data_IF_467239381330
#
_entry.id   IF_467239381330
#
_cell.length_a   1.000
_cell.length_b   1.000
_cell.length_c   1.000
_cell.angle_alpha   90.00
_cell.angle_beta   90.00
_cell.angle_gamma   90.00
#
_symmetry.space_group_name_H-M   'P 1'
#
loop_
_entity.id
_entity.type
_entity.pdbx_description
1 polymer ?
#
# COMPACT_ATOMS: atom_id res chain seq x y z
N UNK A 1 6.94 -25.12 16.60
CA UNK A 1 6.66 -24.18 15.75
C UNK A 1 5.60 -23.41 16.98
N UNK A 2 6.68 -22.24 17.24
CA UNK A 2 6.16 -21.51 18.57
C UNK A 2 4.93 -20.44 18.01
N UNK A 3 4.11 -20.82 19.18
CA UNK A 3 2.89 -19.70 18.80
C UNK A 3 3.46 -18.16 18.40
N UNK A 4 3.22 -17.85 17.58
CA UNK A 4 3.33 -16.25 16.91
C UNK A 4 2.59 -15.02 17.81
N UNK A 5 3.22 -14.48 18.65
CA UNK A 5 2.90 -13.57 19.92
C UNK A 5 1.80 -13.08 19.29
N UNK A 6 0.40 -12.67 19.79
CA UNK A 6 -0.01 -11.32 19.17
C UNK A 6 1.13 -9.73 19.48
N UNK A 7 0.57 -9.69 18.34
CA UNK A 7 1.53 -8.62 17.33
C UNK A 7 0.87 -7.15 17.36
N UNK A 8 1.20 -5.93 18.06
CA UNK A 8 0.06 -4.88 18.04
C UNK A 8 0.86 -4.14 16.55
N UNK A 9 -0.04 -3.81 15.68
CA UNK A 9 0.30 -3.02 14.17
C UNK A 9 0.10 -1.72 14.05
N UNK A 10 0.96 -0.73 13.94
CA UNK A 10 0.60 0.61 13.91
C UNK A 10 0.16 0.85 12.28
N UNK A 11 -0.96 1.22 12.01
CA UNK A 11 -0.84 1.16 10.03
C UNK A 11 -1.23 2.43 9.62
N UNK A 12 -0.69 3.22 8.99
CA UNK A 12 -1.06 4.04 8.00
C UNK A 12 -2.15 4.13 7.35
N UNK A 13 -2.95 4.95 6.47
CA UNK A 13 -3.45 4.30 5.10
C UNK A 13 -4.91 3.24 5.71
N UNK A 14 -5.16 2.98 6.83
CA UNK A 14 -5.89 1.42 7.11
C UNK A 14 -7.25 1.61 6.27
N UNK A 15 -7.79 3.05 6.48
CA UNK A 15 -9.16 2.98 5.49
C UNK A 15 -9.12 3.05 4.08
N UNK A 16 -8.04 2.65 3.46
CA UNK A 16 -7.31 2.78 1.96
C UNK A 16 -7.72 1.14 1.43
N UNK A 17 -7.71 0.74 0.08
CA UNK A 17 -7.57 -0.07 -0.54
C UNK A 17 -6.57 -1.17 0.21
N UNK A 18 -5.34 -0.92 0.29
CA UNK A 18 -4.24 -2.02 0.40
C UNK A 18 -4.23 -1.84 2.13
N UNK A 19 -4.21 -0.64 2.83
CA UNK A 19 -4.91 -0.91 4.33
C UNK A 19 -5.48 -1.26 4.82
N UNK A 20 -6.97 -1.17 4.42
CA UNK A 20 -7.88 -2.10 4.68
C UNK A 20 -7.86 -3.62 4.57
N UNK A 21 -7.12 -4.03 3.41
CA UNK A 21 -7.39 -5.19 3.34
C UNK A 21 -5.79 -6.26 4.20
N UNK A 22 -4.84 -5.15 4.43
CA UNK A 22 -3.90 -5.38 5.51
C UNK A 22 -4.89 -5.70 6.67
N UNK A 23 -5.57 -4.57 7.45
CA UNK A 23 -6.15 -4.89 8.53
C UNK A 23 -6.96 -5.98 8.91
N UNK A 24 -7.73 -6.51 7.56
CA UNK A 24 -9.01 -7.74 7.45
C UNK A 24 -7.69 -8.97 8.25
N UNK A 25 -6.80 -9.09 7.12
CA UNK A 25 -5.78 -9.71 7.02
C UNK A 25 -5.02 -9.99 8.27
N UNK A 26 -4.76 -8.93 9.24
CA UNK A 26 -4.22 -9.39 10.86
C UNK A 26 -4.58 -9.02 11.65
N UNK A 27 -6.56 -9.04 11.82
CA UNK A 27 -7.11 -9.24 12.72
C UNK A 27 -7.23 -10.80 12.20
N UNK A 28 -7.61 -11.32 11.43
CA UNK A 28 -7.61 -12.49 10.71
C UNK A 28 -6.91 -13.80 11.46
N UNK A 29 -5.74 -13.06 11.47
CA UNK A 29 -4.34 -13.93 12.21
C UNK A 29 -4.43 -13.98 13.51
N UNK A 30 -5.16 -13.08 14.11
CA UNK A 30 -4.81 -12.90 15.64
C UNK A 30 -4.31 -11.75 16.10
N UNK A 31 -4.39 -10.76 15.31
CA UNK A 31 -2.86 -9.63 15.95
C UNK A 31 -4.38 -8.22 16.66
N UNK A 32 -3.23 -7.44 16.71
CA UNK A 32 -4.19 -6.12 17.41
C UNK A 32 -3.64 -4.82 16.35
N UNK A 33 -4.49 -3.98 16.24
CA UNK A 33 -4.44 -2.61 15.24
C UNK A 33 -4.47 -1.76 15.92
N UNK A 34 -3.33 -0.75 15.47
CA UNK A 34 -3.46 0.60 15.60
C UNK A 34 -4.04 0.91 14.59
N UNK A 35 -4.63 2.06 14.12
CA UNK A 35 -4.99 2.18 12.95
C UNK A 35 -5.65 4.12 12.77
N UNK A 36 -4.36 4.89 11.44
CA UNK A 36 -4.63 5.96 11.21
C UNK A 36 -5.94 6.43 10.53
N UNK A 37 -6.50 7.03 11.04
CA UNK A 37 -7.66 7.85 10.05
C UNK A 37 -8.07 9.41 10.68
N UNK A 38 -8.49 9.73 9.50
CA UNK A 38 -8.75 11.27 8.89
C UNK A 38 -10.18 11.53 9.65
N UNK A 39 -10.93 10.86 9.35
CA UNK A 39 -12.48 10.92 10.35
C UNK A 39 -13.00 9.33 11.02
N UNK A 40 -13.49 9.54 11.80
CA UNK A 40 -14.36 8.32 13.02
C UNK A 40 -14.83 7.47 12.10
N UNK A 41 -14.53 6.30 12.48
CA UNK A 41 -14.63 4.86 12.11
C UNK A 41 -15.67 4.16 13.39
N UNK A 42 -16.63 2.96 12.37
CA UNK A 42 -17.18 2.50 13.35
C UNK A 42 -16.02 1.54 14.34
N UNK A 43 -16.30 1.60 15.73
CA UNK A 43 -15.71 0.43 16.54
C UNK A 43 -15.77 -1.27 15.87
N UNK A 44 -14.40 -1.58 16.08
CA UNK A 44 -14.40 -2.65 16.07
C UNK A 44 -13.14 -3.42 16.65
N UNK A 45 -13.45 -4.42 17.06
CA UNK A 45 -12.68 -5.43 17.89
C UNK A 45 -11.53 -5.65 17.38
N UNK A 46 -10.35 -5.32 18.43
CA UNK A 46 -9.37 -5.53 18.11
C UNK A 46 -8.43 -4.22 17.46
N UNK A 47 -8.95 -3.32 16.87
CA UNK A 47 -8.52 -1.91 16.48
C UNK A 47 -8.77 -1.11 17.17
N UNK A 48 -8.02 -0.22 17.76
CA UNK A 48 -7.65 1.18 18.00
C UNK A 48 -7.37 1.96 17.15
N UNK A 49 -9.26 2.98 16.46
CA UNK A 49 -9.05 4.17 15.72
C UNK A 49 -7.85 5.23 16.21
N UNK A 50 -7.26 5.81 15.86
CA UNK A 50 -7.10 6.74 16.18
C UNK A 50 -7.06 7.96 14.87
N UNK A 51 -7.70 8.83 15.62
CA UNK A 51 -8.30 10.03 14.41
C UNK A 51 -7.07 11.12 14.73
N UNK A 52 -6.57 11.14 12.93
CA UNK A 52 -5.12 11.79 12.93
C UNK A 52 -5.10 12.19 11.68
N UNK A 53 -3.86 12.75 11.55
CA UNK A 53 -2.87 12.59 9.77
C UNK A 53 -1.41 12.61 9.73
N UNK A 54 -0.81 12.56 8.96
CA UNK A 54 0.26 12.30 8.80
C UNK A 54 1.13 13.58 9.21
N UNK A 55 0.31 15.05 9.16
CA UNK A 55 0.94 16.32 9.41
C UNK A 55 0.75 16.71 10.99
N UNK A 56 0.02 15.53 11.59
CA UNK A 56 -0.13 15.91 13.31
C UNK A 56 0.88 15.02 13.96
N UNK A 57 1.99 15.41 14.30
CA UNK A 57 2.80 14.66 15.06
C UNK A 57 2.23 13.92 16.27
N UNK A 58 0.83 14.59 17.25
CA UNK A 58 0.34 13.97 18.66
C UNK A 58 -0.50 12.47 17.63
N UNK A 59 -1.11 12.69 16.73
CA UNK A 59 -1.47 11.70 16.17
C UNK A 59 -1.14 10.67 15.92
N UNK A 60 0.21 10.64 15.61
CA UNK A 60 1.58 9.95 15.27
C UNK A 60 1.83 9.16 16.06
N UNK A 61 2.11 10.18 17.35
CA UNK A 61 2.62 9.39 18.63
C UNK A 61 1.72 8.56 19.52
N UNK A 62 0.64 8.90 19.81
CA UNK A 62 -0.62 8.31 19.81
C UNK A 62 -1.22 6.68 18.86
N UNK A 63 -0.47 7.22 17.29
CA UNK A 63 -0.61 5.67 16.61
C UNK A 63 0.68 4.46 17.05
N UNK A 64 1.65 4.73 17.27
CA UNK A 64 2.59 3.77 17.42
C UNK A 64 2.86 3.93 19.21
N UNK A 65 2.31 4.32 20.13
CA UNK A 65 2.51 3.65 21.23
C UNK A 65 1.76 2.97 21.56
N UNK A 66 2.70 1.47 22.43
CA UNK A 66 2.52 0.44 22.54
C UNK A 66 2.61 -0.38 21.31
N UNK A 67 3.02 -0.38 19.99
CA UNK A 67 3.34 -0.73 18.34
C UNK A 67 4.15 -1.64 18.52
N UNK A 68 4.29 -2.70 18.38
CA UNK A 68 5.75 -3.74 18.14
C UNK A 68 6.35 -3.29 16.72
N UNK A 69 5.34 -3.27 15.32
CA UNK A 69 5.80 -2.68 14.71
C UNK A 69 4.48 -1.72 13.24
N UNK A 70 5.31 -0.71 12.45
CA UNK A 70 4.53 0.09 12.34
C UNK A 70 4.79 -0.24 10.17
N UNK A 71 3.34 -0.42 9.90
CA UNK A 71 3.11 -0.76 8.44
C UNK A 71 3.02 0.93 7.93
N UNK A 72 3.56 1.38 7.32
CA UNK A 72 3.21 2.78 6.31
C UNK A 72 2.88 2.07 5.18
N UNK A 73 1.31 2.27 4.85
CA UNK A 73 0.83 2.39 3.87
C UNK A 73 -0.01 3.58 3.04
N UNK A 74 0.09 4.32 4.29
CA UNK A 74 -0.41 6.05 3.58
C UNK A 74 0.42 6.60 2.84
N UNK A 75 -0.05 7.08 1.63
CA UNK A 75 0.79 7.73 0.44
C UNK A 75 -0.51 8.23 -0.48
N UNK A 76 0.15 9.56 -1.11
CA UNK A 76 -0.57 10.26 -2.41
C UNK A 76 -0.50 9.57 -3.89
N UNK A 77 -1.10 9.22 -4.23
CA UNK A 77 -0.89 8.53 -5.51
C UNK A 77 -1.02 10.02 -6.80
N UNK A 78 -1.85 10.12 -6.67
CA UNK A 78 -2.52 11.17 -7.84
C UNK A 78 -3.24 12.53 -6.79
N UNK A 79 -2.34 13.83 -7.71
CA UNK A 79 -2.68 15.13 -6.80
C UNK A 79 -2.04 16.08 -7.61
N UNK A 80 -3.12 17.06 -8.27
CA UNK A 80 -2.40 18.22 -9.40
C UNK A 80 -0.85 18.69 -9.01
N UNK A 81 -0.32 19.04 -7.96
CA UNK A 81 0.52 19.72 -7.60
C UNK A 81 1.67 18.80 -6.75
N UNK A 82 3.55 18.98 -7.45
CA UNK A 82 4.08 18.47 -6.97
C UNK A 82 4.40 18.54 -5.74
N UNK A 83 4.00 19.40 -5.27
CA UNK A 83 4.03 19.51 -3.41
C UNK A 83 3.08 18.95 -2.46
N UNK A 84 1.68 18.60 -3.33
CA UNK A 84 0.95 17.58 -2.82
C UNK A 84 1.49 16.40 -2.31
N UNK A 85 2.54 15.50 -3.43
CA UNK A 85 3.36 14.58 -3.57
C UNK A 85 4.67 14.54 -2.45
N UNK A 86 5.33 16.15 -2.68
CA UNK A 86 5.82 15.93 -1.28
C UNK A 86 5.50 15.85 0.03
N UNK A 87 4.54 16.42 0.45
CA UNK A 87 3.61 16.64 1.45
C UNK A 87 3.26 15.34 2.24
N UNK A 88 2.59 14.43 0.65
CA UNK A 88 1.66 13.45 1.35
C UNK A 88 2.71 12.10 1.54
N UNK A 89 3.84 11.96 0.38
CA UNK A 89 4.91 10.80 0.44
C UNK A 89 6.48 11.08 1.08
N UNK A 90 6.64 12.28 0.78
CA UNK A 90 7.67 12.33 1.51
C UNK A 90 7.62 12.66 3.19
N UNK A 91 7.43 14.28 3.67
CA UNK A 91 6.97 14.44 4.74
C UNK A 91 5.95 14.05 5.68
N UNK A 92 4.78 13.35 5.11
CA UNK A 92 4.29 12.08 5.76
C UNK A 92 5.18 10.62 6.34
N UNK A 93 6.32 10.28 5.42
CA UNK A 93 7.20 9.20 5.69
C UNK A 93 8.00 10.07 6.49
N UNK A 94 8.54 11.09 6.69
CA UNK A 94 9.66 11.68 7.50
C UNK A 94 9.00 11.78 9.04
N UNK A 95 8.00 12.01 8.85
CA UNK A 95 6.64 11.92 10.47
C UNK A 95 6.90 10.78 10.77
N UNK A 96 6.16 10.07 9.95
CA UNK A 96 5.92 8.50 10.65
C UNK A 96 7.37 7.98 11.46
N UNK A 97 8.68 8.20 10.19
CA UNK A 97 9.82 7.75 10.61
C UNK A 97 10.50 8.03 12.61
N UNK A 98 10.29 9.61 12.50
CA UNK A 98 10.58 10.78 13.55
C UNK A 98 9.43 9.63 14.61
N UNK A 99 8.09 9.70 14.03
CA UNK A 99 7.15 8.85 15.67
C UNK A 99 7.40 7.63 15.74
N UNK A 100 8.19 6.64 14.93
CA UNK A 100 8.58 5.30 14.96
C UNK A 100 9.57 5.09 15.89
N UNK A 101 11.03 6.56 15.59
CA UNK A 101 12.21 6.30 16.25
C UNK A 101 11.82 6.73 18.13
N UNK A 102 10.77 7.80 17.78
CA UNK A 102 10.47 8.68 19.83
C UNK A 102 10.09 7.70 20.13
N UNK A 103 9.17 6.61 19.82
CA UNK A 103 8.32 5.51 20.35
C UNK A 103 9.44 4.04 20.65
N UNK A 104 10.19 4.07 19.95
CA UNK A 104 11.43 2.95 20.17
C UNK A 104 10.68 1.80 19.42
N UNK A 105 9.58 2.12 18.43
CA UNK A 105 9.48 1.04 17.53
C UNK A 105 10.70 0.95 16.40
N UNK A 106 10.91 -0.05 16.48
CA UNK A 106 12.59 -0.46 15.28
C UNK A 106 11.91 -0.79 13.86
N UNK A 107 10.76 -2.10 14.24
CA UNK A 107 10.36 -2.48 12.84
C UNK A 107 9.32 -1.64 12.10
N UNK A 108 9.83 -1.05 11.16
CA UNK A 108 8.95 -0.37 9.80
C UNK A 108 9.33 -1.08 8.23
N UNK A 109 7.32 -0.95 7.96
CA UNK A 109 7.53 -1.61 6.66
C UNK A 109 6.46 -0.36 5.89
N UNK A 110 7.59 -0.12 4.75
CA UNK A 110 7.18 0.74 3.68
C UNK A 110 6.65 0.69 2.65
N UNK A 111 5.33 0.57 2.14
CA UNK A 111 4.79 0.66 1.08
C UNK A 111 5.23 1.32 0.25
N UNK A 112 5.87 1.39 -1.00
CA UNK A 112 6.25 2.07 -2.05
C UNK A 112 5.96 1.91 -2.92
N UNK A 113 6.32 1.92 -4.46
CA UNK A 113 5.69 1.57 -5.43
C UNK A 113 6.64 1.01 -6.49
N UNK A 114 6.83 -0.06 -7.28
CA UNK A 114 7.24 -0.51 -8.77
C UNK A 114 7.92 0.89 -9.72
N UNK A 115 7.29 1.95 -9.20
CA UNK A 115 7.26 3.37 -9.95
C UNK A 115 8.54 4.10 -9.21
N UNK A 116 8.69 4.07 -8.16
CA UNK A 116 9.95 4.35 -7.49
C UNK A 116 11.74 4.05 -8.34
N UNK A 117 11.38 2.64 -8.79
CA UNK A 117 13.04 2.55 -10.04
C UNK A 117 13.18 3.45 -10.99
N UNK A 118 12.14 4.27 -11.66
CA UNK A 118 12.30 5.18 -12.60
C UNK A 118 12.07 6.31 -12.60
N UNK A 119 12.32 6.83 -10.93
CA UNK A 119 11.96 8.14 -10.47
C UNK A 119 11.87 9.43 -11.42
N UNK A 120 12.58 9.50 -12.56
CA UNK A 120 12.30 10.50 -13.41
C UNK A 120 10.92 10.49 -14.14
N UNK A 121 10.64 9.23 -14.21
CA UNK A 121 9.35 9.26 -15.28
C UNK A 121 7.97 9.58 -14.98
N UNK A 122 8.17 9.85 -13.64
CA UNK A 122 7.09 10.51 -13.02
C UNK A 122 6.88 11.35 -11.60
N UNK A 123 6.38 12.30 -11.50
CA UNK A 123 6.95 13.01 -10.22
C UNK A 123 6.49 12.04 -8.74
N UNK A 124 5.52 11.14 -9.03
CA UNK A 124 4.52 10.01 -8.30
C UNK A 124 5.98 9.35 -8.00
N UNK A 125 6.73 8.77 -8.44
CA UNK A 125 7.68 7.80 -8.91
C UNK A 125 8.82 8.27 -7.87
N UNK A 126 9.14 9.19 -8.16
CA UNK A 126 10.06 10.51 -7.69
C UNK A 126 9.57 10.56 -6.20
N UNK A 127 8.52 11.20 -5.68
CA UNK A 127 8.19 11.43 -4.68
C UNK A 127 8.21 9.63 -3.81
N UNK A 128 7.96 8.49 -4.42
CA UNK A 128 8.19 7.43 -3.67
C UNK A 128 9.69 7.05 -3.40
N UNK A 129 10.58 6.92 -4.65
CA UNK A 129 12.06 6.81 -4.41
C UNK A 129 12.59 7.76 -3.00
N UNK A 130 12.25 9.33 -3.37
CA UNK A 130 12.53 10.47 -1.81
C UNK A 130 12.10 9.54 -0.61
N UNK A 131 10.58 9.02 -0.25
CA UNK A 131 10.45 8.77 0.90
C UNK A 131 11.30 6.87 1.25
N UNK A 132 11.44 6.15 -0.10
CA UNK A 132 12.73 5.54 0.22
C UNK A 132 13.76 5.45 0.90
N UNK A 133 14.65 6.61 0.64
CA UNK A 133 15.84 7.25 1.19
C UNK A 133 15.58 7.84 2.36
N UNK A 134 14.58 7.97 2.68
CA UNK A 134 14.41 8.37 4.12
C UNK A 134 14.31 7.07 5.13
N UNK A 135 13.64 6.15 4.52
CA UNK A 135 13.80 4.58 4.82
C UNK A 135 14.85 4.39 5.18
N UNK A 136 15.60 4.22 4.38
CA UNK A 136 17.13 3.60 4.24
C UNK A 136 17.99 4.25 5.50
N UNK A 137 17.54 5.53 5.59
CA UNK A 137 18.54 6.26 6.28
C UNK A 137 17.98 6.43 7.58
N UNK A 138 17.06 5.94 8.34
CA UNK A 138 16.31 6.27 9.28
C UNK A 138 17.17 4.94 10.32
N UNK A 139 17.82 4.16 10.49
CA UNK A 139 18.10 3.34 11.41
C UNK A 139 17.38 2.38 12.01
N UNK A 140 16.20 2.52 11.30
CA UNK A 140 15.25 1.27 11.90
C UNK A 140 15.33 -0.20 11.39
N UNK A 141 14.91 -1.39 11.68
CA UNK A 141 14.72 -2.17 10.86
C UNK A 141 13.29 -2.27 9.92
N UNK A 142 13.70 -1.66 8.68
CA UNK A 142 12.71 -1.50 7.46
C UNK A 142 12.83 -2.81 6.65
N UNK A 143 11.87 -2.85 5.64
CA UNK A 143 11.21 -3.21 4.89
C UNK A 143 10.81 -2.35 4.06
N UNK A 144 11.16 -1.77 2.38
CA UNK A 144 10.06 -1.61 1.66
C UNK A 144 10.09 -2.41 0.68
N UNK A 145 8.62 -2.21 0.49
CA UNK A 145 7.73 -2.95 -0.57
C UNK A 145 7.43 -2.02 -2.24
N UNK A 146 7.82 -2.54 -2.84
CA UNK A 146 7.38 -1.94 -4.25
C UNK A 146 6.92 -2.92 -4.88
N UNK A 147 5.47 -2.34 -5.06
CA UNK A 147 4.04 -3.35 -5.74
C UNK A 147 3.95 -3.12 -6.87
N UNK A 148 3.84 -4.16 -7.83
CA UNK A 148 3.66 -3.28 -8.91
C UNK A 148 1.64 -2.68 -9.05
N UNK A 149 0.92 -3.07 -10.09
CA UNK A 149 -0.40 -2.66 -10.40
C UNK A 149 -1.40 -3.75 -9.81
N UNK A 150 -2.21 -2.91 -8.13
CA UNK A 150 -2.70 -3.50 -7.15
C UNK A 150 -4.37 -3.62 -7.42
N UNK A 151 -4.70 -4.91 -7.39
CA UNK A 151 -5.63 -5.18 -8.31
C UNK A 151 -6.93 -6.08 -6.65
N UNK A 152 -7.68 -6.04 -6.54
CA UNK A 152 -8.76 -6.83 -5.86
C UNK A 152 -9.85 -5.83 -5.42
N UNK A 153 -10.89 -7.34 -4.82
CA UNK A 153 -12.13 -6.04 -3.95
C UNK A 153 -11.76 -5.46 -3.53
N UNK A 154 -12.70 -3.96 -3.27
CA UNK A 154 -12.43 -2.61 -3.31
C UNK A 154 -11.93 -1.83 -3.91
N UNK A 155 -11.11 -2.25 -5.02
CA UNK A 155 -10.33 -1.65 -5.83
C UNK A 155 -11.25 -0.35 -7.10
N UNK A 156 -11.32 0.80 -6.51
CA UNK A 156 -11.91 1.93 -7.05
C UNK A 156 -11.30 2.33 -8.52
N UNK A 157 -9.80 2.18 -8.63
CA UNK A 157 -9.19 2.74 -9.71
C UNK A 157 -9.61 1.60 -10.76
N UNK A 158 -9.67 0.76 -10.60
CA UNK A 158 -9.80 -0.33 -11.64
C UNK A 158 -11.23 -0.53 -12.08
N UNK A 159 -12.17 -0.08 -11.53
CA UNK A 159 -13.04 -0.05 -11.24
C UNK A 159 -14.03 0.16 -13.03
N UNK A 160 -13.50 1.32 -13.03
CA UNK A 160 -13.97 1.80 -14.45
C UNK A 160 -13.64 0.55 -15.71
N UNK A 161 -12.17 0.44 -15.82
CA UNK A 161 -12.14 -0.65 -16.04
C UNK A 161 -12.90 -2.02 -16.53
N UNK A 162 -13.54 -2.68 -15.05
CA UNK A 162 -14.14 -3.46 -15.33
C UNK A 162 -15.69 -2.73 -15.84
N UNK A 163 -16.32 -1.53 -15.75
CA UNK A 163 -17.48 -1.33 -16.21
C UNK A 163 -17.38 -1.14 -17.74
N UNK A 164 -16.19 -0.80 -18.51
CA UNK A 164 -16.51 -0.84 -19.98
C UNK A 164 -15.63 -2.00 -20.46
N UNK A 165 -15.42 -3.21 -19.47
CA UNK A 165 -15.44 -4.36 -19.89
C UNK A 165 -16.93 -5.19 -19.97
N UNK A 166 -17.48 -4.81 -18.90
CA UNK A 166 -19.03 -5.59 -18.98
C UNK A 166 -19.56 -4.49 -19.96
N UNK A 167 -19.74 -3.65 -20.68
CA UNK A 167 -20.17 -3.24 -21.79
C UNK A 167 -19.19 -3.54 -23.31
N UNK A 168 -18.62 -4.63 -22.98
CA UNK A 168 -17.98 -5.05 -24.40
C UNK A 168 -16.67 -4.16 -24.94
N UNK A 169 -16.51 -2.70 -23.88
CA UNK A 169 -14.98 -2.06 -24.27
C UNK A 169 -14.34 -2.04 -23.47
N UNK A 170 -12.82 -1.93 -24.19
CA UNK A 170 -11.67 -1.23 -23.67
C UNK A 170 -10.80 -0.37 -24.17
N UNK A 171 -10.60 0.88 -23.21
CA UNK A 171 -9.48 1.47 -23.57
C UNK A 171 -8.32 1.05 -22.85
N UNK A 172 -7.24 1.23 -24.03
CA UNK A 172 -5.80 0.89 -23.57
C UNK A 172 -5.03 1.93 -23.37
N UNK A 173 -4.04 2.17 -22.93
CA UNK A 173 -3.17 2.46 -23.40
C UNK A 173 -2.21 2.20 -24.30
N UNK A 174 -1.03 2.76 -25.16
CA UNK A 174 0.33 2.68 -25.73
C UNK A 174 0.33 1.21 -25.64
N UNK A 175 0.58 0.59 -26.53
CA UNK A 175 1.42 -0.88 -26.34
C UNK A 175 2.71 -1.01 -25.20
N UNK A 176 2.25 -1.80 -24.23
CA UNK A 176 3.36 -1.93 -23.13
C UNK A 176 2.79 -2.69 -21.92
N UNK A 177 3.27 -3.93 -21.35
CA UNK A 177 3.34 -4.43 -20.20
C UNK A 177 2.73 -4.13 -19.45
N UNK A 178 2.13 -4.70 -18.21
CA UNK A 178 1.83 -4.64 -17.12
C UNK A 178 2.22 -5.70 -16.15
N UNK A 179 2.28 -5.48 -14.95
CA UNK A 179 2.63 -6.73 -13.66
C UNK A 179 1.48 -6.51 -12.62
N UNK A 180 1.01 -7.42 -12.24
CA UNK A 180 -0.12 -7.04 -10.84
C UNK A 180 0.00 -8.00 -9.93
N UNK A 181 -0.57 -7.62 -8.74
CA UNK A 181 -0.45 -7.93 -7.65
C UNK A 181 -1.76 -8.11 -6.97
N UNK A 182 -2.09 -9.09 -6.66
CA UNK A 182 -3.50 -9.50 -5.73
C UNK A 182 -3.54 -8.72 -4.24
N UNK A 183 -4.58 -7.56 -3.91
CA UNK A 183 -4.48 -6.98 -3.16
C UNK A 183 -4.56 -8.44 -1.75
N UNK A 184 -4.67 -9.18 -1.49
CA UNK A 184 -4.86 -10.47 -0.70
C UNK A 184 -3.29 -10.60 -0.19
N UNK A 185 -2.49 -11.17 -1.45
CA UNK A 185 -1.44 -11.26 -1.42
C UNK A 185 -0.07 -10.52 -1.06
N UNK A 186 -0.55 -8.93 -1.72
CA UNK A 186 0.01 -7.78 -0.80
C UNK A 186 0.19 -7.75 0.76
N UNK A 187 -1.27 -8.06 1.16
CA UNK A 187 -1.47 -7.93 2.36
C UNK A 187 -0.88 -8.76 3.14
N UNK A 188 -0.95 -10.20 2.94
CA UNK A 188 0.13 -10.89 3.75
C UNK A 188 1.27 -10.98 3.71
N UNK A 189 2.08 -10.51 2.53
CA UNK A 189 3.50 -10.07 2.77
C UNK A 189 3.99 -8.94 3.69
N UNK A 190 2.65 -8.21 3.52
CA UNK A 190 3.36 -6.87 4.83
C UNK A 190 2.78 -7.48 5.67
N UNK A 191 1.92 -8.39 6.65
CA UNK A 191 1.82 -8.78 7.50
C UNK A 191 2.56 -9.65 7.94
N UNK A 192 3.11 -10.77 6.81
CA UNK A 192 4.17 -11.62 7.02
C UNK A 192 6.02 -10.92 7.17
N UNK A 193 6.12 -9.51 6.84
CA UNK A 193 7.46 -8.29 7.29
C UNK A 193 6.90 -7.56 8.28
N UNK A 194 5.83 -7.60 8.65
CA UNK A 194 5.46 -6.70 9.62
C UNK A 194 6.30 -7.58 11.14
N UNK A 195 5.57 -8.93 11.24
CA UNK A 195 5.39 -9.82 12.62
C UNK A 195 7.25 -11.11 12.46
N UNK A 196 7.80 -10.81 11.44
CA UNK A 196 8.77 -11.28 11.42
C UNK A 196 10.00 -10.56 11.48
N UNK A 197 11.17 -11.08 11.99
CA UNK A 197 12.55 -10.13 12.09
C UNK A 197 13.08 -10.88 10.40
N UNK A 198 13.65 -9.78 10.11
CA UNK A 198 14.48 -9.80 8.19
C UNK A 198 15.05 -9.03 8.20
N UNK A 199 16.59 -9.34 7.53
CA UNK A 199 17.18 -7.89 7.32
C UNK A 199 16.65 -6.83 6.08
N UNK A 200 16.99 -5.62 6.52
CA UNK A 200 16.55 -4.29 5.66
C UNK A 200 16.83 -4.60 4.14
N UNK A 201 15.37 -4.52 3.28
CA UNK A 201 15.48 -5.27 2.14
C UNK A 201 14.80 -4.55 1.31
N UNK A 202 14.24 -4.33 0.09
CA UNK A 202 13.62 -3.65 -0.99
C UNK A 202 13.08 -4.98 -1.45
N UNK A 203 11.59 -5.43 -1.43
CA UNK A 203 11.22 -6.47 -2.46
C UNK A 203 10.15 -5.69 -3.26
N UNK A 204 10.36 -6.17 -4.76
CA UNK A 204 9.56 -5.80 -5.86
C UNK A 204 8.71 -6.71 -5.99
N UNK A 205 7.21 -6.71 -5.96
CA UNK A 205 6.36 -7.89 -5.84
C UNK A 205 5.53 -7.77 -6.60
N UNK A 206 4.79 -8.83 -7.64
CA UNK A 206 3.92 -9.00 -8.35
C UNK A 206 3.77 -10.57 -8.25
N UNK A 207 2.48 -11.11 -9.31
CA UNK A 207 1.89 -11.93 -9.44
C UNK A 207 2.79 -13.29 -10.22
N UNK A 208 4.07 -13.01 -10.52
CA UNK A 208 5.30 -13.66 -11.31
C UNK A 208 4.47 -13.67 -12.86
N UNK A 209 3.36 -12.49 -13.21
CA UNK A 209 2.43 -13.05 -14.83
C UNK A 209 2.99 -11.19 -15.38
N UNK A 210 3.98 -11.01 -16.28
CA UNK A 210 3.73 -9.97 -17.22
C UNK A 210 2.64 -10.18 -18.32
N UNK A 211 1.85 -9.28 -18.27
CA UNK A 211 0.81 -8.98 -19.34
C UNK A 211 0.95 -7.99 -20.54
N UNK A 212 0.30 -8.07 -21.74
CA UNK A 212 0.26 -7.03 -22.59
C UNK A 212 -1.18 -6.70 -21.83
N UNK A 213 -1.41 -4.84 -22.05
CA UNK A 213 -2.73 -4.32 -21.82
C UNK A 213 -3.82 -4.67 -22.62
N UNK A 214 -3.70 -4.98 -23.77
CA UNK A 214 -4.62 -6.13 -24.33
C UNK A 214 -5.06 -7.72 -23.74
N UNK A 215 -3.77 -8.39 -23.49
CA UNK A 215 -3.90 -9.54 -22.26
C UNK A 215 -4.94 -8.97 -21.14
N UNK A 216 -4.45 -8.53 -20.34
CA UNK A 216 -5.21 -7.85 -19.18
C UNK A 216 -6.98 -7.10 -19.35
N UNK A 217 -6.78 -6.54 -20.42
CA UNK A 217 -8.15 -6.40 -20.51
C UNK A 217 -9.38 -7.61 -21.35
N UNK A 218 -8.77 -8.54 -22.18
CA UNK A 218 -9.27 -9.65 -22.17
C UNK A 218 -9.48 -10.83 -21.14
N UNK A 219 -8.45 -10.93 -20.00
CA UNK A 219 -8.64 -11.15 -18.81
C UNK A 219 -9.83 -10.69 -18.03
N UNK A 220 -9.80 -9.14 -17.85
CA UNK A 220 -10.97 -8.29 -16.79
C UNK A 220 -11.94 -8.99 -18.11
N UNK A 221 -12.35 -8.46 -19.11
CA UNK A 221 -13.75 -9.05 -20.13
C UNK A 221 -14.27 -11.00 -19.64
N UNK A 222 -13.35 -11.53 -19.44
CA UNK A 222 -13.73 -13.13 -19.31
C UNK A 222 -14.02 -13.05 -17.67
N UNK A 223 -13.44 -12.16 -16.92
CA UNK A 223 -14.02 -12.62 -15.02
C UNK A 223 -15.15 -11.61 -15.13
N UNK A 224 -16.22 -10.55 -15.66
CA UNK A 224 -17.31 -10.34 -15.90
C UNK A 224 -18.22 -11.03 -16.81
N UNK A 225 -18.20 -11.79 -17.56
CA UNK A 225 -18.85 -12.84 -18.31
C UNK A 225 -18.56 -12.53 -19.74
N UNK A 226 -17.73 -12.05 -20.29
CA UNK A 226 -17.66 -11.60 -21.50
C UNK A 226 -16.76 -12.50 -22.71
N UNK A 227 -17.06 -13.02 -23.62
CA UNK A 227 -16.33 -13.84 -24.74
C UNK A 227 -15.56 -12.98 -25.28
N UNK A 228 -16.15 -11.59 -26.07
CA UNK A 228 -15.33 -10.43 -26.54
C UNK A 228 -15.41 -9.34 -26.02
N UNK A 229 -14.36 -8.14 -26.44
CA UNK A 229 -14.26 -7.34 -25.72
C UNK A 229 -13.25 -6.23 -27.16
N UNK A 230 -14.25 -5.38 -27.58
CA UNK A 230 -13.47 -4.45 -28.52
C UNK A 230 -12.58 -3.46 -27.72
N UNK A 231 -11.04 -3.33 -28.17
CA UNK A 231 -10.09 -2.86 -27.46
C UNK A 231 -10.05 -1.45 -28.67
N UNK A 232 -9.77 -0.68 -28.41
CA UNK A 232 -9.16 0.83 -28.72
C UNK A 232 -7.94 1.33 -27.80
N UNK A 233 -6.83 1.84 -28.75
CA UNK A 233 -5.70 2.27 -27.87
C UNK A 233 -6.03 3.95 -28.39
N UNK A 234 -5.55 4.46 -27.34
CA UNK A 234 -5.59 6.00 -27.15
C UNK A 234 -3.85 6.41 -27.52
#
# INVERSE_FOLDING_TARGET
MGEAGVTTLAITGATGFVGGALVERALSAGHSVRALTRRPQRARDNVTWIEGALDRPDSLAALVEGADAVVHVAGVVSTPTKAGFVAGNIDGTRAMIAAAQAAGVRRFVHVSSLSAREPDLSIYGWSKAEAETLVEASGLDWSIVRPSGVYGPGDMEMRDLFRAARMGLALLPPRGRVSLIAVDDLARLLLALATTQVSPAVYEVDDGHVLTHAAMARAIARAVGRKRVLTLHL
#
